data_IF_500605779957
#
_entry.id   IF_500605779957
#
_cell.length_a   1.000
_cell.length_b   1.000
_cell.length_c   1.000
_cell.angle_alpha   90.00
_cell.angle_beta   90.00
_cell.angle_gamma   90.00
#
_symmetry.space_group_name_H-M   'P 1'
#
loop_
_entity.id
_entity.type
_entity.pdbx_description
1 polymer ?
#
# COMPACT_ATOMS: atom_id res chain seq x y z
N UNK A 1 -28.61 28.63 32.39
CA UNK A 1 -27.67 27.59 32.62
C UNK A 1 -27.70 26.55 31.46
N UNK A 2 -26.55 26.00 30.85
CA UNK A 2 -26.39 24.73 29.54
C UNK A 2 -27.15 23.51 30.08
N UNK A 3 -27.81 23.00 29.24
CA UNK A 3 -28.06 21.84 29.68
C UNK A 3 -27.76 20.94 30.30
N UNK A 4 -27.11 19.60 31.40
CA UNK A 4 -26.91 18.78 31.65
C UNK A 4 -26.95 17.72 31.23
N UNK A 5 -26.15 16.65 30.93
CA UNK A 5 -26.10 15.78 30.66
C UNK A 5 -25.54 14.53 31.32
N UNK A 6 -26.70 12.97 31.30
CA UNK A 6 -26.42 12.12 31.67
C UNK A 6 -26.14 10.61 30.74
N UNK A 7 -24.89 9.88 31.66
CA UNK A 7 -24.51 8.76 30.82
C UNK A 7 -26.06 7.45 30.75
N UNK A 8 -26.45 7.23 29.55
CA UNK A 8 -27.70 6.57 28.99
C UNK A 8 -27.19 5.04 29.03
N UNK A 9 -25.79 4.27 28.79
CA UNK A 9 -25.30 3.20 29.19
C UNK A 9 -25.31 2.53 31.01
N UNK A 10 -25.78 1.44 31.49
CA UNK A 10 -25.06 0.77 32.92
C UNK A 10 -23.37 1.56 33.64
N UNK A 11 -22.87 1.42 32.46
CA UNK A 11 -21.85 2.22 33.06
C UNK A 11 -21.28 3.73 33.36
N UNK A 12 -21.25 4.00 34.36
CA UNK A 12 -21.56 5.55 35.10
C UNK A 12 -20.15 5.79 34.93
N UNK A 13 -18.44 5.42 34.70
CA UNK A 13 -17.54 5.49 34.74
C UNK A 13 -17.07 5.92 33.17
N UNK A 14 -16.15 7.30 33.06
CA UNK A 14 -15.92 8.10 32.09
C UNK A 14 -14.39 6.50 31.87
N UNK A 15 -14.49 5.78 31.46
CA UNK A 15 -13.72 4.97 30.38
C UNK A 15 -13.18 5.32 29.42
N UNK A 16 -12.28 4.68 28.39
CA UNK A 16 -11.71 4.68 27.06
C UNK A 16 -13.07 4.26 26.19
N UNK A 17 -13.75 2.98 26.70
CA UNK A 17 -14.61 2.58 25.89
C UNK A 17 -15.73 3.06 26.46
N UNK A 18 -16.40 4.03 27.24
CA UNK A 18 -17.76 4.57 27.16
C UNK A 18 -17.42 6.15 26.93
N UNK A 19 -17.06 6.58 25.93
CA UNK A 19 -16.35 7.52 25.36
C UNK A 19 -17.81 8.35 24.32
N UNK A 20 -18.60 9.33 24.73
CA UNK A 20 -19.94 9.99 24.13
C UNK A 20 -19.56 11.03 23.45
N UNK A 21 -20.46 11.17 22.20
CA UNK A 21 -20.37 12.32 21.48
C UNK A 21 -21.85 13.19 22.29
N UNK A 22 -21.60 14.51 21.93
CA UNK A 22 -22.96 15.24 22.72
C UNK A 22 -23.76 15.52 21.22
N UNK A 23 -24.83 14.64 20.76
CA UNK A 23 -26.15 15.23 19.82
C UNK A 23 -27.27 15.72 20.00
N UNK A 24 -27.70 16.69 19.41
CA UNK A 24 -28.82 17.29 19.36
C UNK A 24 -29.75 16.38 18.72
N UNK A 25 -31.04 16.53 19.72
CA UNK A 25 -32.04 15.23 18.66
C UNK A 25 -33.01 16.28 17.76
N UNK A 26 -33.53 15.38 17.51
CA UNK A 26 -35.28 16.16 16.96
C UNK A 26 -35.57 16.97 17.43
N UNK A 27 -35.87 16.58 18.57
CA UNK A 27 -36.88 17.49 19.66
C UNK A 27 -35.90 18.37 20.47
N UNK A 28 -34.70 19.20 20.21
CA UNK A 28 -34.15 20.08 20.22
C UNK A 28 -33.18 19.59 21.88
N UNK A 29 -33.30 18.08 21.97
CA UNK A 29 -32.83 17.91 23.54
C UNK A 29 -31.30 17.49 23.27
N UNK A 30 -30.23 17.79 24.08
CA UNK A 30 -29.14 17.46 23.92
C UNK A 30 -28.88 15.94 24.81
N UNK A 31 -28.22 15.25 24.45
CA UNK A 31 -27.96 13.68 24.49
C UNK A 31 -26.93 13.02 24.26
N UNK A 32 -26.05 11.81 25.10
CA UNK A 32 -25.41 11.34 24.47
C UNK A 32 -25.10 10.06 23.90
N UNK A 33 -24.57 10.10 23.07
CA UNK A 33 -24.45 8.98 21.85
C UNK A 33 -22.83 7.98 22.26
N UNK A 34 -22.84 6.66 22.20
CA UNK A 34 -22.02 6.39 22.61
C UNK A 34 -21.08 5.78 21.68
N UNK A 35 -19.65 6.60 21.18
CA UNK A 35 -19.34 6.49 20.18
C UNK A 35 -18.11 4.99 20.14
N UNK A 36 -17.50 4.71 19.17
CA UNK A 36 -16.82 3.57 19.03
C UNK A 36 -15.54 3.82 19.00
N UNK A 37 -14.46 3.72 20.08
CA UNK A 37 -12.55 3.62 19.34
C UNK A 37 -12.30 3.66 18.29
N UNK A 38 -11.68 4.41 18.22
CA UNK A 38 -11.22 4.79 17.14
C UNK A 38 -9.79 3.50 16.45
N UNK A 39 -9.88 2.93 15.78
CA UNK A 39 -9.61 2.22 15.10
C UNK A 39 -8.00 2.38 14.83
N UNK A 40 -7.04 1.77 14.99
CA UNK A 40 -5.90 1.88 14.58
C UNK A 40 -5.83 1.13 13.08
N UNK A 41 -5.57 1.76 12.02
CA UNK A 41 -5.24 0.66 10.40
C UNK A 41 -4.49 0.01 10.85
N UNK A 42 -4.13 -0.88 9.30
CA UNK A 42 -3.20 -2.12 9.18
C UNK A 42 -1.80 -1.21 8.97
N UNK A 43 -0.50 -1.66 9.31
CA UNK A 43 0.67 -1.01 9.63
C UNK A 43 1.71 -2.05 8.85
N UNK A 44 2.97 -1.60 7.60
CA UNK A 44 3.28 -2.27 7.46
C UNK A 44 4.84 -2.89 8.38
N UNK A 45 4.99 -3.93 9.07
CA UNK A 45 5.75 -4.64 9.81
C UNK A 45 7.36 -3.86 9.90
N UNK A 46 8.08 -3.73 8.69
CA UNK A 46 9.23 -3.35 8.41
C UNK A 46 9.07 -1.83 8.56
N UNK A 47 8.17 -0.83 7.68
CA UNK A 47 8.56 0.62 7.75
C UNK A 47 7.90 1.47 8.45
N UNK A 48 7.02 0.56 9.46
CA UNK A 48 5.72 0.84 10.23
C UNK A 48 4.78 1.88 10.13
N UNK A 49 4.30 2.31 8.24
CA UNK A 49 3.74 3.16 7.69
C UNK A 49 2.66 1.97 7.22
N UNK A 50 1.88 3.46 7.27
CA UNK A 50 -0.35 2.48 7.21
C UNK A 50 -0.37 2.17 5.49
N UNK A 51 -1.00 0.88 5.99
CA UNK A 51 -1.07 0.68 4.02
C UNK A 51 -2.29 1.39 3.37
N UNK A 52 -2.09 1.85 2.45
CA UNK A 52 -3.10 2.52 1.18
C UNK A 52 -3.70 1.99 0.67
N UNK A 53 -4.97 2.54 0.79
CA UNK A 53 -5.78 1.79 0.07
C UNK A 53 -6.66 0.76 1.01
N UNK A 54 -6.78 0.52 2.20
CA UNK A 54 -7.31 -0.20 3.54
C UNK A 54 -7.63 0.64 4.25
N UNK A 55 -9.06 0.37 4.65
CA UNK A 55 -9.62 1.39 5.48
C UNK A 55 -9.49 1.07 7.03
N UNK A 56 -9.78 2.03 7.64
CA UNK A 56 -9.43 2.05 9.39
C UNK A 56 -10.64 1.47 9.75
N UNK A 57 -10.98 0.54 10.14
CA UNK A 57 -12.10 0.04 10.71
C UNK A 57 -11.68 -1.16 12.14
N UNK A 58 -12.73 -1.00 12.97
CA UNK A 58 -12.77 -2.05 13.88
C UNK A 58 -13.08 -3.44 13.47
N UNK A 59 -12.21 -4.08 13.97
CA UNK A 59 -11.94 -6.19 13.77
C UNK A 59 -13.69 -6.90 13.46
N UNK A 60 -14.44 -6.31 14.00
CA UNK A 60 -15.83 -6.27 14.17
C UNK A 60 -16.45 -5.87 12.53
N UNK A 61 -16.05 -4.95 12.54
CA UNK A 61 -16.71 -4.46 10.66
C UNK A 61 -15.75 -5.03 9.61
N UNK A 62 -14.37 -5.48 10.13
CA UNK A 62 -13.84 -6.11 9.05
C UNK A 62 -14.23 -7.16 8.49
N UNK A 63 -15.11 -8.17 9.39
CA UNK A 63 -16.20 -9.27 9.14
C UNK A 63 -16.50 -9.26 7.41
N UNK A 64 -16.46 -10.81 6.96
CA UNK A 64 -16.77 -10.62 5.63
C UNK A 64 -18.31 -10.42 5.21
N UNK A 65 -19.07 -10.35 6.40
CA UNK A 65 -20.38 -10.43 6.52
C UNK A 65 -20.82 -8.22 6.04
N UNK A 66 -20.00 -7.88 6.26
CA UNK A 66 -20.08 -6.56 6.91
C UNK A 66 -19.06 -5.83 5.32
N UNK A 67 -18.07 -6.20 5.14
CA UNK A 67 -17.17 -5.34 3.89
C UNK A 67 -16.79 -6.36 2.92
N UNK A 68 -16.64 -6.08 1.62
CA UNK A 68 -16.03 -7.20 0.68
C UNK A 68 -14.91 -7.14 0.49
N UNK A 69 -14.33 -8.16 -0.55
CA UNK A 69 -13.07 -8.89 -0.24
C UNK A 69 -12.47 -7.29 -0.91
N UNK A 70 -12.62 -6.72 -2.16
CA UNK A 70 -12.25 -5.63 -2.88
C UNK A 70 -11.59 -4.46 -1.47
N UNK A 71 -12.41 -4.18 -0.76
CA UNK A 71 -11.92 -3.03 0.00
C UNK A 71 -10.65 -3.71 0.86
N UNK A 72 -10.42 -4.67 1.64
CA UNK A 72 -9.80 -5.39 2.52
C UNK A 72 -8.25 -5.75 2.04
N UNK A 73 -8.35 -6.04 0.65
CA UNK A 73 -6.91 -6.05 0.04
C UNK A 73 -6.21 -5.03 -1.05
N UNK A 74 -5.59 -5.10 -1.36
CA UNK A 74 -4.81 -4.36 -2.69
C UNK A 74 -4.37 -5.75 -3.73
N UNK A 75 -4.55 -5.36 -4.66
CA UNK A 75 -3.97 -6.45 -6.01
C UNK A 75 -2.35 -5.91 -6.19
N UNK A 76 -1.73 -6.41 -5.16
CA UNK A 76 -0.32 -6.76 -5.41
C UNK A 76 0.58 -7.79 -4.31
N UNK A 77 1.59 -8.58 -4.72
CA UNK A 77 2.33 -9.38 -3.75
C UNK A 77 2.64 -8.61 -2.48
N UNK A 78 1.97 -9.52 -1.45
CA UNK A 78 2.14 -8.70 -0.16
C UNK A 78 1.16 -7.82 0.33
N UNK A 79 0.34 -7.64 -0.88
CA UNK A 79 -1.21 -6.66 -0.65
C UNK A 79 -1.72 -7.04 0.96
N UNK A 80 -1.98 -5.42 1.62
CA UNK A 80 -2.24 -5.77 2.91
C UNK A 80 -1.28 -6.07 4.08
N UNK A 81 -0.06 -6.43 3.89
CA UNK A 81 0.93 -7.16 4.75
C UNK A 81 1.86 -5.90 4.76
N UNK A 82 2.48 -5.46 3.39
CA UNK A 82 3.65 -4.61 3.34
C UNK A 82 2.90 -3.19 2.62
N UNK A 83 3.93 -2.40 2.99
CA UNK A 83 3.53 -1.14 1.92
C UNK A 83 4.37 -1.36 0.54
N UNK A 84 3.74 -0.30 -0.26
CA UNK A 84 4.45 -0.36 -1.75
C UNK A 84 6.13 -0.31 -1.91
N UNK A 85 6.91 0.57 -1.35
CA UNK A 85 8.07 0.69 -1.18
C UNK A 85 9.03 -0.68 -0.83
N UNK A 86 8.29 -1.07 0.47
CA UNK A 86 9.01 -2.36 1.24
C UNK A 86 8.40 -3.32 0.16
N UNK A 87 7.66 -3.47 -0.62
CA UNK A 87 7.56 -4.66 -1.64
C UNK A 87 8.54 -3.95 -2.81
N UNK A 88 8.90 -2.77 -3.11
CA UNK A 88 9.59 -2.60 -4.42
C UNK A 88 11.21 -3.12 -3.64
N UNK A 89 11.65 -2.79 -3.02
CA UNK A 89 13.01 -2.83 -1.86
C UNK A 89 12.85 -4.35 -1.94
N UNK A 90 12.15 -5.03 -1.67
CA UNK A 90 12.35 -6.79 -1.84
C UNK A 90 12.51 -7.04 -2.77
N UNK A 91 11.94 -7.04 -3.75
CA UNK A 91 12.25 -7.35 -5.52
C UNK A 91 13.28 -6.84 -6.46
N UNK A 92 13.86 -5.54 -5.77
CA UNK A 92 15.09 -5.08 -6.04
C UNK A 92 16.57 -6.00 -4.93
N UNK A 93 16.07 -6.45 -4.03
CA UNK A 93 17.18 -7.02 -3.24
C UNK A 93 17.22 -8.84 -3.29
N UNK A 94 16.00 -8.76 -3.94
CA UNK A 94 16.01 -10.47 -4.09
C UNK A 94 16.78 -10.61 -5.48
N UNK A 95 16.26 -10.04 -6.65
CA UNK A 95 17.28 -9.13 -8.25
C UNK A 95 18.93 -9.35 -7.61
N UNK A 96 19.13 -8.31 -7.12
CA UNK A 96 20.53 -7.94 -6.75
C UNK A 96 20.94 -9.59 -6.16
N UNK A 97 20.55 -9.88 -5.04
CA UNK A 97 20.98 -11.69 -4.57
C UNK A 97 21.13 -12.37 -5.83
N UNK A 98 20.16 -12.56 -5.91
CA UNK A 98 20.19 -13.66 -7.37
C UNK A 98 21.19 -13.41 -8.52
N UNK A 99 21.25 -12.09 -9.06
CA UNK A 99 22.66 -11.77 -9.75
C UNK A 99 23.93 -11.88 -9.37
N UNK A 100 24.42 -11.60 -8.01
CA UNK A 100 25.06 -11.56 -6.95
C UNK A 100 25.52 -13.33 -7.03
N UNK A 101 24.77 -14.10 -6.49
CA UNK A 101 24.93 -15.26 -6.50
C UNK A 101 24.71 -16.37 -7.73
N UNK A 102 24.52 -15.77 -8.85
CA UNK A 102 24.93 -16.14 -10.45
C UNK A 102 26.52 -15.94 -10.52
N UNK A 103 26.88 -14.41 -10.05
CA UNK A 103 28.27 -14.20 -10.57
C UNK A 103 29.42 -15.22 -9.55
N UNK A 104 29.23 -15.48 -8.42
CA UNK A 104 29.95 -16.96 -7.11
C UNK A 104 29.57 -18.21 -7.89
N UNK A 105 28.30 -18.23 -8.65
CA UNK A 105 28.31 -19.94 -9.12
C UNK A 105 29.31 -20.04 -10.81
N UNK A 106 29.09 -18.97 -11.50
CA UNK A 106 30.23 -18.74 -12.69
C UNK A 106 31.52 -18.98 -12.20
N UNK A 107 32.33 -18.93 -11.03
CA UNK A 107 33.39 -19.41 -10.71
C UNK A 107 33.83 -20.64 -10.30
N UNK A 108 32.82 -21.45 -10.25
CA UNK A 108 32.94 -22.87 -10.04
C UNK A 108 32.17 -23.52 -11.03
N UNK A 109 32.95 -24.18 -11.94
CA UNK A 109 32.35 -24.44 -13.30
C UNK A 109 31.73 -25.67 -12.90
N UNK A 110 30.66 -25.89 -12.82
CA UNK A 110 29.68 -27.57 -13.34
C UNK A 110 28.58 -26.73 -13.22
N UNK A 111 27.91 -27.29 -14.85
CA UNK A 111 26.76 -27.00 -15.49
C UNK A 111 25.45 -27.03 -14.82
N UNK A 112 25.03 -26.22 -15.11
CA UNK A 112 23.18 -25.86 -14.66
C UNK A 112 22.98 -24.57 -16.22
N UNK A 113 22.88 -25.07 -17.53
CA UNK A 113 22.50 -23.97 -18.37
C UNK A 113 20.93 -24.90 -18.49
N UNK A 114 20.21 -23.78 -17.80
CA UNK A 114 18.79 -24.73 -18.28
C UNK A 114 17.60 -23.88 -17.65
N UNK A 115 17.78 -22.50 -16.65
CA UNK A 115 16.72 -22.14 -15.89
C UNK A 115 17.39 -20.55 -16.05
N UNK A 116 17.92 -20.17 -16.94
CA UNK A 116 18.39 -18.32 -17.42
C UNK A 116 17.92 -17.92 -18.65
N UNK A 117 16.65 -18.41 -19.13
CA UNK A 117 15.53 -18.20 -20.05
C UNK A 117 14.83 -17.04 -19.95
N UNK A 118 13.72 -17.33 -18.33
CA UNK A 118 12.46 -16.53 -18.07
C UNK A 118 12.98 -15.31 -17.58
N UNK A 119 13.78 -15.31 -16.77
CA UNK A 119 14.44 -13.94 -15.84
C UNK A 119 14.96 -12.70 -17.10
N UNK A 120 15.73 -13.21 -17.69
CA UNK A 120 16.28 -12.47 -18.90
C UNK A 120 14.81 -11.66 -19.81
N UNK A 121 13.62 -12.43 -19.85
CA UNK A 121 12.95 -11.85 -20.78
C UNK A 121 12.27 -10.64 -20.66
N UNK A 122 11.79 -10.73 -19.00
CA UNK A 122 11.06 -9.67 -18.15
C UNK A 122 11.90 -8.17 -18.40
N UNK A 123 12.91 -8.08 -17.65
CA UNK A 123 14.42 -7.41 -17.67
C UNK A 123 14.69 -7.11 -19.09
N UNK A 124 14.70 -7.86 -19.96
CA UNK A 124 14.78 -7.09 -21.58
C UNK A 124 13.27 -6.40 -22.04
N UNK A 125 12.19 -6.75 -22.05
CA UNK A 125 11.12 -5.67 -22.17
C UNK A 125 10.56 -4.42 -21.81
N UNK A 126 11.55 -4.13 -20.13
CA UNK A 126 11.94 -3.12 -19.48
C UNK A 126 12.26 -2.13 -20.06
N UNK A 127 13.47 -2.60 -20.22
CA UNK A 127 15.13 -1.77 -20.96
C UNK A 127 14.25 -1.33 -22.49
N UNK A 128 13.72 -2.26 -23.19
CA UNK A 128 13.95 -1.92 -24.64
C UNK A 128 12.81 -1.43 -25.05
N UNK A 129 11.38 -1.39 -23.60
CA UNK A 129 10.71 -0.16 -23.91
C UNK A 129 11.11 1.05 -23.44
N UNK A 130 12.04 1.33 -22.40
CA UNK A 130 12.65 2.54 -21.94
C UNK A 130 13.84 2.98 -23.20
N UNK A 131 14.61 1.97 -23.86
CA UNK A 131 15.36 2.50 -24.74
C UNK A 131 14.03 2.88 -26.56
N UNK A 132 13.32 2.14 -26.56
CA UNK A 132 12.90 3.16 -27.65
C UNK A 132 11.73 4.77 -27.22
N UNK A 133 11.54 4.95 -26.23
CA UNK A 133 11.56 6.31 -25.87
C UNK A 133 12.44 7.48 -25.65
N UNK A 134 13.51 7.09 -25.62
CA UNK A 134 14.66 7.82 -25.46
C UNK A 134 15.02 7.48 -26.83
N UNK A 135 15.12 6.88 -28.02
CA UNK A 135 15.48 6.84 -29.00
C UNK A 135 14.26 7.71 -29.98
N UNK A 136 12.98 7.87 -29.21
CA UNK A 136 12.40 8.65 -30.23
C UNK A 136 12.41 9.94 -29.83
N UNK A 137 12.41 10.35 -28.59
CA UNK A 137 12.93 11.98 -27.73
C UNK A 137 13.91 12.42 -29.09
N UNK A 138 15.38 11.83 -28.57
CA UNK A 138 16.28 12.03 -29.27
C UNK A 138 16.40 12.57 -31.14
N UNK A 139 15.62 11.62 -31.73
CA UNK A 139 15.16 11.74 -33.12
C UNK A 139 14.38 13.47 -33.40
N UNK A 140 13.27 13.36 -32.31
CA UNK A 140 12.42 14.51 -32.46
C UNK A 140 13.38 15.47 -32.76
N UNK A 141 14.48 15.62 -31.69
CA UNK A 141 15.26 16.31 -31.16
C UNK A 141 15.82 17.19 -32.23
N UNK A 142 17.04 16.54 -32.55
CA UNK A 142 17.26 17.03 -33.74
C UNK A 142 16.55 17.15 -35.27
N UNK A 143 15.42 16.16 -35.70
CA UNK A 143 14.47 16.83 -36.30
C UNK A 143 14.07 18.47 -36.34
N UNK A 144 13.80 19.22 -34.83
CA UNK A 144 13.45 19.87 -34.62
C UNK A 144 14.78 21.22 -34.88
N UNK A 145 15.78 20.76 -34.31
CA UNK A 145 17.22 21.37 -34.22
C UNK A 145 17.38 21.55 -36.14
N UNK A 146 17.38 20.54 -37.07
CA UNK A 146 17.85 20.88 -38.65
C UNK A 146 16.23 21.38 -39.26
N UNK A 147 15.48 22.00 -38.39
CA UNK A 147 14.37 22.57 -39.25
C UNK A 147 14.46 24.27 -39.02
N UNK A 148 14.78 25.10 -37.59
CA UNK A 148 15.37 25.76 -37.26
C UNK A 148 16.75 26.50 -37.62
N UNK A 149 17.46 25.54 -38.16
CA UNK A 149 18.54 25.86 -38.82
C UNK A 149 18.80 25.69 -40.72
N UNK A 150 17.41 26.16 -40.80
CA UNK A 150 17.36 26.14 -42.18
C UNK A 150 16.23 27.14 -42.54
#
# INVERSE_FOLDING_TARGET
MVQRLTYRTRHSYATKSNQHRVVKTPGGKLVYQTTKKRASGPKCPVTGKRIQGIPHLRPAEYKRSRLPRNRRTVNRAYGGVLSGSAVRERFVHQHLRLSMSCCIHVFSGSRHVLLIGDYCRIIRAFLVEEQKIVKKVLKIQKTKEKQSSK
#
